data_IF_220611012431
#
_entry.id   IF_220611012431
#
_cell.length_a   1.000
_cell.length_b   1.000
_cell.length_c   1.000
_cell.angle_alpha   90.00
_cell.angle_beta   90.00
_cell.angle_gamma   90.00
#
_symmetry.space_group_name_H-M   'P 1'
#
loop_
_entity.id
_entity.type
_entity.pdbx_description
1 polymer ?
#
# COMPACT_ATOMS: atom_id res chain seq x y z
N UNK A 1 29.63 -3.22 11.90
CA UNK A 1 28.14 -2.63 10.89
C UNK A 1 27.42 -1.70 11.66
N UNK A 2 26.96 -0.90 11.60
CA UNK A 2 25.40 -0.14 12.18
C UNK A 2 24.66 -0.91 12.42
N UNK A 3 24.17 -0.84 13.65
CA UNK A 3 22.43 -0.98 13.87
C UNK A 3 21.38 -0.58 13.50
N UNK A 4 20.02 -1.17 13.09
CA UNK A 4 18.95 -0.75 13.42
C UNK A 4 17.78 -1.32 14.08
N UNK A 5 16.67 -0.68 14.32
CA UNK A 5 15.58 -1.23 14.69
C UNK A 5 14.53 -2.21 14.13
N UNK A 6 13.95 -3.06 14.21
CA UNK A 6 12.77 -3.28 12.98
C UNK A 6 11.70 -4.36 14.03
N UNK A 7 10.30 -3.76 13.76
CA UNK A 7 9.50 -4.45 14.73
C UNK A 7 8.87 -6.05 13.60
N UNK A 8 9.35 -7.14 14.46
CA UNK A 8 9.03 -8.41 14.45
C UNK A 8 7.63 -8.97 14.82
N UNK A 9 7.16 -9.46 13.76
CA UNK A 9 5.41 -10.72 14.04
C UNK A 9 6.74 -12.06 14.85
N UNK A 10 6.64 -12.45 15.76
CA UNK A 10 7.51 -13.41 16.56
C UNK A 10 6.89 -14.36 16.91
N UNK A 11 5.76 -14.55 17.20
CA UNK A 11 4.68 -15.74 17.23
C UNK A 11 3.20 -15.29 17.32
N UNK A 12 2.35 -15.89 16.82
CA UNK A 12 0.73 -15.72 17.72
C UNK A 12 0.20 -14.78 17.99
N UNK A 13 -0.37 -13.37 17.36
CA UNK A 13 -0.43 -12.46 18.54
C UNK A 13 0.83 -11.79 18.99
N UNK A 14 1.52 -11.74 19.01
CA UNK A 14 3.11 -11.55 19.24
C UNK A 14 3.86 -10.94 18.51
N UNK A 15 4.69 -9.56 18.78
CA UNK A 15 5.58 -8.30 18.27
C UNK A 15 6.76 -8.54 19.56
N UNK A 16 7.95 -8.15 18.66
CA UNK A 16 9.38 -7.54 19.64
C UNK A 16 9.47 -6.74 18.61
N UNK A 17 10.36 -5.42 19.50
CA UNK A 17 11.64 -4.62 19.11
C UNK A 17 12.61 -5.23 18.68
N UNK A 18 13.28 -5.74 17.57
CA UNK A 18 14.52 -6.79 17.55
C UNK A 18 15.47 -5.52 16.66
N UNK A 19 16.78 -5.82 17.16
CA UNK A 19 17.95 -5.19 16.56
C UNK A 19 18.77 -6.00 15.20
N UNK A 20 19.00 -5.55 13.92
CA UNK A 20 19.94 -6.27 12.95
C UNK A 20 21.22 -5.47 13.01
N UNK A 21 21.44 -5.68 11.98
CA UNK A 21 22.59 -5.34 11.20
C UNK A 21 21.69 -4.13 9.75
N UNK A 22 21.85 -2.68 9.79
CA UNK A 22 21.69 -1.63 9.04
C UNK A 22 22.08 -2.32 7.11
N UNK A 23 21.00 -2.62 6.26
CA UNK A 23 21.13 -3.10 5.28
C UNK A 23 22.20 -1.83 4.38
N UNK A 24 23.29 -2.14 3.48
CA UNK A 24 23.94 -1.76 2.82
C UNK A 24 23.64 -2.04 1.33
N UNK A 25 23.19 -0.76 0.82
CA UNK A 25 22.81 -0.94 -0.95
C UNK A 25 23.51 -1.77 -1.57
N UNK A 26 23.14 -2.79 -2.83
CA UNK A 26 24.14 -3.75 -3.62
C UNK A 26 24.01 -2.27 -4.58
N UNK A 27 24.80 -2.65 -6.14
CA UNK A 27 25.02 -1.94 -6.90
C UNK A 27 23.65 -1.12 -7.84
N UNK A 28 22.80 -1.68 -7.58
CA UNK A 28 21.51 -1.51 -8.66
C UNK A 28 20.38 -1.08 -7.44
N UNK A 29 20.62 -0.88 -5.44
CA UNK A 29 19.58 -0.51 -4.90
C UNK A 29 19.91 0.87 -3.93
N UNK A 30 18.47 1.17 -3.70
CA UNK A 30 18.39 2.43 -2.94
C UNK A 30 18.26 2.14 -1.39
N UNK A 31 19.43 3.00 -0.75
CA UNK A 31 19.03 2.84 0.73
C UNK A 31 18.17 3.69 1.44
N UNK A 32 16.82 2.93 1.77
CA UNK A 32 16.02 4.16 2.14
C UNK A 32 15.95 4.39 3.72
N UNK A 33 16.05 5.75 4.51
CA UNK A 33 15.35 5.86 6.04
C UNK A 33 14.09 5.72 5.85
N UNK A 34 13.51 4.95 6.28
CA UNK A 34 12.02 4.63 6.55
C UNK A 34 11.54 5.76 7.73
N UNK A 35 10.26 7.13 7.31
CA UNK A 35 9.76 7.43 8.40
C UNK A 35 8.28 7.42 9.03
N UNK A 36 7.86 6.58 7.71
CA UNK A 36 6.38 6.24 8.45
C UNK A 36 6.47 4.99 7.13
N UNK A 37 5.28 3.99 8.04
CA UNK A 37 4.93 2.87 7.70
C UNK A 37 3.35 2.44 7.89
N UNK A 38 2.03 2.63 6.67
CA UNK A 38 0.96 1.77 7.56
C UNK A 38 0.98 0.56 7.47
N UNK A 39 -0.06 0.44 8.68
CA UNK A 39 -0.24 -1.44 8.81
C UNK A 39 -1.64 -1.85 7.79
N UNK A 40 -1.38 -2.57 7.00
CA UNK A 40 -1.96 -2.65 6.00
C UNK A 40 -3.32 -4.25 6.82
N UNK A 41 -4.56 -4.68 6.52
CA UNK A 41 -4.47 -6.14 6.81
C UNK A 41 -4.11 -7.13 7.08
N UNK A 42 -2.85 -7.55 5.43
CA UNK A 42 -2.50 -8.19 5.62
C UNK A 42 -1.29 -8.46 6.73
N UNK A 43 -0.66 -7.85 7.10
CA UNK A 43 0.40 -7.73 8.60
C UNK A 43 -0.92 -7.88 10.10
N UNK A 44 -1.90 -7.71 9.98
CA UNK A 44 -2.98 -7.97 10.82
C UNK A 44 -3.37 -9.64 10.69
N UNK A 45 -3.33 -10.27 9.54
CA UNK A 45 -3.99 -11.56 9.43
C UNK A 45 -2.22 -12.64 9.73
N UNK A 46 -1.27 -11.50 9.38
CA UNK A 46 0.40 -12.65 9.70
C UNK A 46 0.43 -12.73 10.78
N UNK A 47 -0.19 -11.85 11.26
CA UNK A 47 -0.06 -11.67 13.49
C UNK A 47 -1.05 -12.06 14.09
N UNK A 48 -2.39 -12.79 13.71
CA UNK A 48 -3.07 -14.14 13.47
C UNK A 48 -3.27 -15.15 13.33
N UNK A 49 -1.80 -15.77 12.50
CA UNK A 49 -1.47 -16.44 11.92
C UNK A 49 -2.85 -16.93 10.54
N UNK A 50 -3.59 -16.17 9.87
CA UNK A 50 -4.76 -16.78 9.42
C UNK A 50 -3.24 -16.71 8.16
N UNK A 51 -2.81 -15.61 7.65
CA UNK A 51 -1.89 -16.33 7.02
C UNK A 51 -0.33 -16.44 7.33
N UNK A 52 0.15 -17.69 7.11
CA UNK A 52 1.05 -18.22 7.25
C UNK A 52 2.26 -17.69 6.66
N UNK A 53 3.10 -17.40 7.39
CA UNK A 53 4.51 -16.75 6.81
C UNK A 53 5.58 -17.45 7.68
N UNK A 54 7.23 -17.64 7.64
CA UNK A 54 8.20 -18.08 8.27
C UNK A 54 8.52 -16.79 9.63
N UNK A 55 8.61 -17.30 11.10
CA UNK A 55 8.24 -16.79 12.00
C UNK A 55 10.45 -16.83 12.46
N UNK A 56 11.10 -15.29 12.95
CA UNK A 56 9.88 -13.99 12.99
C UNK A 56 10.37 -13.48 11.88
N UNK A 57 9.07 -12.71 11.31
CA UNK A 57 8.68 -12.04 10.29
C UNK A 57 8.80 -10.17 10.46
N UNK A 58 9.34 -9.50 9.59
CA UNK A 58 9.35 -8.05 9.89
C UNK A 58 8.18 -7.44 8.22
N UNK A 59 7.11 -6.91 8.80
CA UNK A 59 6.20 -6.40 7.67
C UNK A 59 6.23 -5.23 7.27
N UNK A 60 5.24 -4.91 6.58
CA UNK A 60 5.05 -3.54 5.97
C UNK A 60 6.01 -3.50 4.55
N UNK A 61 4.28 -2.71 3.65
CA UNK A 61 4.72 -2.57 2.56
C UNK A 61 4.05 -1.34 1.84
N UNK A 62 3.27 -0.54 2.81
CA UNK A 62 2.41 0.75 2.95
C UNK A 62 3.46 2.26 3.17
N UNK A 63 5.23 2.33 2.98
CA UNK A 63 6.18 2.55 3.50
C UNK A 63 6.39 3.70 2.58
N UNK A 64 7.17 4.87 3.18
CA UNK A 64 7.76 5.69 2.54
C UNK A 64 8.63 6.49 3.66
N UNK A 65 9.82 7.48 3.26
CA UNK A 65 11.12 7.50 3.39
C UNK A 65 11.79 8.71 2.93
N UNK A 66 12.95 8.84 3.27
CA UNK A 66 14.24 9.29 2.18
C UNK A 66 15.25 8.79 1.69
N UNK A 67 15.82 9.04 0.80
CA UNK A 67 16.96 8.43 0.35
C UNK A 67 18.14 8.76 0.61
N UNK A 68 19.11 7.56 1.50
CA UNK A 68 20.33 8.03 2.09
C UNK A 68 21.19 7.22 1.62
N UNK A 69 21.06 6.48 1.04
CA UNK A 69 21.91 6.17 -0.07
C UNK A 69 22.18 5.39 -1.08
N UNK A 70 22.58 5.33 -2.15
CA UNK A 70 22.28 4.61 -3.55
C UNK A 70 23.73 3.70 -3.96
N UNK A 71 23.17 2.66 -4.46
CA UNK A 71 24.69 1.52 -5.30
C UNK A 71 25.34 1.99 -6.15
N UNK A 72 26.31 2.09 -7.29
CA UNK A 72 27.63 1.80 -7.67
C UNK A 72 27.02 1.95 -9.02
N UNK A 73 25.82 1.28 -9.38
CA UNK A 73 24.67 1.47 -10.56
C UNK A 73 23.22 2.69 -10.87
N UNK A 74 23.50 2.74 -9.74
CA UNK A 74 22.14 3.78 -9.53
C UNK A 74 22.68 5.30 -10.17
N UNK A 75 21.82 6.08 -10.75
CA UNK A 75 22.20 7.44 -11.80
C UNK A 75 21.58 8.05 -10.00
N UNK A 76 22.79 9.20 -9.90
CA UNK A 76 22.53 10.27 -8.66
C UNK A 76 21.66 10.56 -9.31
N UNK A 77 21.27 11.38 -10.03
CA UNK A 77 20.78 12.84 -10.72
C UNK A 77 19.14 11.93 -10.64
N UNK A 78 18.92 10.88 -11.08
CA UNK A 78 17.54 10.18 -11.01
C UNK A 78 17.16 10.02 -9.44
N UNK A 79 18.10 9.77 -8.62
CA UNK A 79 17.93 9.33 -7.01
C UNK A 79 18.50 10.10 -6.26
N UNK A 80 18.79 11.15 -6.12
CA UNK A 80 18.99 12.61 -5.16
C UNK A 80 18.88 11.69 -3.94
N UNK A 81 20.29 12.14 -3.27
CA UNK A 81 20.28 12.04 -1.73
C UNK A 81 18.95 12.67 -0.91
N UNK A 82 18.40 12.65 -0.04
CA UNK A 82 17.61 12.94 0.84
C UNK A 82 16.13 13.52 -0.17
N UNK A 83 16.16 12.70 -1.36
CA UNK A 83 14.95 12.84 -2.53
C UNK A 83 13.76 11.70 -1.15
N UNK A 84 12.85 12.86 -1.22
CA UNK A 84 10.84 11.90 -0.55
C UNK A 84 10.83 10.50 -1.43
N UNK A 85 10.67 9.57 -0.76
CA UNK A 85 9.86 8.24 -1.42
C UNK A 85 8.98 7.37 -0.66
N UNK A 86 8.12 6.80 -1.85
CA UNK A 86 6.93 5.68 -1.38
C UNK A 86 7.99 4.67 -1.90
N UNK A 87 7.84 3.37 -1.78
CA UNK A 87 8.64 1.97 -1.73
C UNK A 87 7.75 1.21 -2.25
N UNK A 88 7.82 0.43 -3.31
CA UNK A 88 6.85 -0.69 -3.96
C UNK A 88 8.07 -1.92 -3.27
N UNK A 89 7.42 -2.78 -2.26
CA UNK A 89 8.39 -3.71 -1.92
C UNK A 89 7.90 -5.23 -2.52
N UNK A 90 7.02 -5.21 -3.22
CA UNK A 90 6.94 -5.90 -3.85
C UNK A 90 8.05 -5.87 -5.51
N UNK A 91 9.07 -6.77 -5.22
CA UNK A 91 9.79 -6.66 -6.79
C UNK A 91 9.38 -7.37 -7.93
N UNK A 92 9.79 -7.13 -8.90
CA UNK A 92 9.62 -8.06 -10.43
C UNK A 92 10.73 -8.40 -10.99
N UNK A 93 10.57 -9.25 -11.83
CA UNK A 93 11.96 -9.73 -12.38
C UNK A 93 11.96 -8.55 -13.59
N UNK A 94 11.15 -8.48 -14.56
CA UNK A 94 11.47 -7.83 -16.03
C UNK A 94 11.52 -8.62 -16.67
N UNK A 95 11.76 -10.03 -16.78
CA UNK A 95 12.24 -10.84 -17.78
C UNK A 95 10.89 -11.61 -18.40
N UNK A 96 10.12 -12.89 -17.41
CA UNK A 96 9.08 -13.44 -17.44
C UNK A 96 7.79 -12.72 -18.07
N UNK A 97 7.50 -13.77 -18.86
CA UNK A 97 6.11 -13.45 -19.43
C UNK A 97 5.07 -12.06 -19.02
N UNK A 98 4.51 -12.27 -17.64
CA UNK A 98 3.81 -11.20 -17.73
C UNK A 98 4.43 -10.04 -17.01
N UNK A 99 5.97 -9.93 -16.67
CA UNK A 99 6.25 -8.76 -16.64
C UNK A 99 6.97 -7.55 -18.45
N UNK A 100 7.04 -8.86 -19.06
CA UNK A 100 6.99 -8.09 -20.36
C UNK A 100 5.73 -7.61 -21.00
N UNK A 101 4.20 -7.82 -20.46
CA UNK A 101 3.09 -7.91 -21.15
C UNK A 101 2.84 -6.70 -20.41
N UNK A 102 3.49 -5.75 -19.03
CA UNK A 102 2.98 -4.75 -18.10
C UNK A 102 2.16 -5.48 -17.20
N UNK A 103 1.96 -6.39 -16.61
CA UNK A 103 1.43 -7.70 -15.49
C UNK A 103 2.31 -7.82 -14.63
N UNK A 104 3.11 -6.81 -14.45
CA UNK A 104 4.68 -7.09 -12.98
C UNK A 104 4.05 -7.42 -11.51
N UNK A 105 2.48 -7.39 -11.30
CA UNK A 105 1.77 -7.83 -10.09
C UNK A 105 1.42 -9.36 -10.34
N UNK A 106 1.81 -9.91 -11.65
CA UNK A 106 1.88 -11.51 -11.72
C UNK A 106 3.07 -12.07 -12.14
N UNK A 107 3.94 -11.55 -11.36
CA UNK A 107 5.30 -11.69 -12.10
C UNK A 107 6.01 -13.07 -10.89
N UNK A 108 6.13 -13.97 -12.09
CA UNK A 108 6.21 -15.73 -11.33
C UNK A 108 7.82 -15.88 -10.28
N UNK A 109 8.45 -14.94 -10.69
CA UNK A 109 9.53 -14.53 -9.83
C UNK A 109 9.54 -13.55 -8.81
N UNK A 110 8.61 -12.84 -8.50
CA UNK A 110 8.73 -11.69 -7.54
C UNK A 110 8.94 -12.20 -5.82
N UNK A 111 8.49 -13.71 -5.86
CA UNK A 111 9.29 -14.08 -4.45
C UNK A 111 10.32 -14.83 -4.07
N UNK A 112 10.90 -15.05 -5.15
CA UNK A 112 12.19 -15.72 -5.82
C UNK A 112 13.27 -14.69 -4.92
N UNK A 113 13.28 -13.92 -5.17
CA UNK A 113 14.27 -12.41 -5.40
C UNK A 113 14.29 -11.92 -3.75
N UNK A 114 12.86 -12.37 -3.05
CA UNK A 114 12.51 -12.06 -1.89
C UNK A 114 12.81 -12.86 -0.63
N UNK A 115 12.95 -14.26 -1.20
CA UNK A 115 13.52 -15.50 0.27
C UNK A 115 14.85 -15.17 1.06
N UNK A 116 14.28 -14.78 2.17
CA UNK A 116 15.36 -14.96 3.07
C UNK A 116 15.76 -16.45 3.12
N UNK A 117 17.13 -16.31 3.15
CA UNK A 117 17.70 -17.77 3.37
C UNK A 117 17.02 -17.97 5.19
N UNK A 118 16.72 -19.47 5.38
CA UNK A 118 15.98 -20.10 6.77
C UNK A 118 16.78 -19.21 8.22
N UNK A 119 16.12 -18.70 8.41
CA UNK A 119 16.18 -17.73 9.73
C UNK A 119 16.71 -16.53 9.82
N UNK A 120 17.13 -15.98 8.58
CA UNK A 120 17.44 -14.56 8.53
C UNK A 120 15.98 -13.36 8.26
N UNK A 121 16.22 -12.61 9.36
CA UNK A 121 15.49 -11.88 9.31
C UNK A 121 15.74 -10.60 8.43
N UNK A 122 14.96 -10.41 7.26
CA UNK A 122 15.04 -9.09 6.33
C UNK A 122 14.09 -7.48 6.58
N UNK A 123 15.00 -6.72 6.38
CA UNK A 123 14.57 -5.41 6.61
C UNK A 123 13.06 -5.22 5.89
N UNK A 124 11.86 -5.09 6.36
CA UNK A 124 10.73 -4.26 5.96
C UNK A 124 10.09 -2.67 5.96
N UNK A 125 8.99 -2.58 5.27
CA UNK A 125 8.40 -1.29 5.80
C UNK A 125 8.58 -0.87 7.39
N UNK A 126 8.39 -2.30 8.16
CA UNK A 126 8.45 -1.90 9.66
C UNK A 126 10.06 -1.83 10.22
N UNK A 127 10.68 -1.26 9.93
CA UNK A 127 11.88 -1.00 10.08
C UNK A 127 12.71 0.27 9.92
N UNK A 128 13.92 0.49 10.22
CA UNK A 128 14.64 2.07 10.43
C UNK A 128 14.77 2.12 8.93
N UNK A 129 15.29 1.44 8.05
CA UNK A 129 15.69 1.33 6.86
C UNK A 129 15.40 0.09 6.12
N UNK A 130 15.48 0.05 4.45
CA UNK A 130 15.45 -0.66 3.80
C UNK A 130 16.27 -0.38 2.63
N UNK A 131 16.77 -1.40 2.07
CA UNK A 131 17.17 -1.28 0.40
C UNK A 131 16.17 -2.37 -0.44
N UNK A 132 15.92 -1.12 -1.66
CA UNK A 132 15.55 -1.73 -2.74
C UNK A 132 16.03 -1.42 -3.98
N UNK A 133 15.78 -2.40 -4.53
CA UNK A 133 15.97 -1.93 -6.36
C UNK A 133 15.60 -0.78 -6.60
N UNK A 134 16.53 0.06 -7.58
CA UNK A 134 16.40 1.53 -7.70
C UNK A 134 14.66 1.60 -8.46
N UNK A 135 14.10 0.47 -9.51
CA UNK A 135 12.71 0.39 -10.08
C UNK A 135 12.06 -0.14 -9.13
N UNK A 136 11.81 0.11 -7.54
CA UNK A 136 10.59 0.20 -6.80
C UNK A 136 10.61 1.80 -5.70
N UNK A 137 11.38 2.36 -6.55
CA UNK A 137 11.30 3.59 -5.68
C UNK A 137 10.88 4.84 -6.79
N UNK A 138 9.63 5.62 -5.70
CA UNK A 138 9.01 6.18 -6.27
C UNK A 138 9.03 7.48 -5.77
N UNK A 139 9.56 8.16 -6.84
CA UNK A 139 9.60 10.00 -6.48
C UNK A 139 8.71 10.51 -5.26
N UNK A 140 8.44 11.00 -4.37
CA UNK A 140 7.21 12.17 -3.49
C UNK A 140 7.92 13.49 -3.74
N UNK A 141 6.90 14.40 -3.93
CA UNK A 141 7.02 15.77 -3.38
C UNK A 141 7.24 15.85 -2.76
N UNK A 142 8.41 16.92 -2.14
CA UNK A 142 9.27 17.24 -0.84
C UNK A 142 7.99 17.60 0.56
N UNK A 143 7.72 18.44 0.07
CA UNK A 143 6.13 19.02 1.02
C UNK A 143 5.11 17.92 1.34
N UNK A 144 4.81 16.66 0.85
CA UNK A 144 3.90 15.91 0.80
C UNK A 144 4.21 15.28 2.41
N UNK A 145 3.05 15.13 3.36
CA UNK A 145 3.81 14.57 5.01
C UNK A 145 3.65 13.13 5.03
N UNK A 146 4.21 12.37 5.45
CA UNK A 146 5.21 10.84 5.33
C UNK A 146 3.57 10.00 5.98
N UNK A 147 2.64 10.78 6.72
CA UNK A 147 1.20 10.23 6.89
C UNK A 147 0.88 9.87 5.83
N UNK A 148 0.59 11.14 5.07
CA UNK A 148 -0.40 10.87 3.24
C UNK A 148 0.56 10.48 2.72
N UNK A 149 2.00 9.99 2.43
CA UNK A 149 2.66 9.27 1.43
C UNK A 149 2.54 7.49 1.90
N UNK A 150 2.45 7.38 2.91
CA UNK A 150 2.30 5.83 3.26
C UNK A 150 0.69 5.32 2.12
N UNK A 151 -0.05 6.49 2.01
CA UNK A 151 -1.30 5.48 1.36
C UNK A 151 -1.31 5.67 -0.33
N UNK A 152 0.30 5.91 -1.01
CA UNK A 152 0.74 5.73 -2.12
C UNK A 152 0.09 4.47 -2.58
N UNK A 153 0.87 3.24 -2.26
CA UNK A 153 0.41 1.93 -1.75
C UNK A 153 -1.08 1.41 -2.66
N UNK A 154 -2.11 1.87 -1.42
CA UNK A 154 -3.14 1.40 -1.31
C UNK A 154 -3.47 2.02 -2.26
N UNK A 155 -3.68 3.51 -3.06
CA UNK A 155 -4.05 4.38 -3.54
C UNK A 155 -3.80 3.71 -4.85
N UNK A 156 -2.60 3.18 -5.57
CA UNK A 156 -2.21 2.45 -6.65
C UNK A 156 -3.40 1.57 -6.69
N UNK A 157 -3.42 0.88 -5.62
CA UNK A 157 -4.37 -0.54 -5.84
C UNK A 157 -5.93 -0.22 -5.99
N UNK A 158 -6.68 1.09 -5.52
CA UNK A 158 -7.29 1.90 -5.75
C UNK A 158 -7.57 2.50 -7.19
N UNK A 159 -6.49 3.19 -7.63
CA UNK A 159 -6.03 3.63 -9.25
C UNK A 159 -6.78 2.30 -10.21
N UNK A 160 -6.17 0.80 -10.47
CA UNK A 160 -6.31 0.09 -10.73
C UNK A 160 -7.57 -0.58 -10.53
N UNK A 161 -8.71 -0.68 -9.64
CA UNK A 161 -9.53 -0.94 -9.46
C UNK A 161 -10.30 0.05 -10.15
N UNK A 162 -10.38 1.47 -10.01
CA UNK A 162 -11.08 2.20 -10.71
C UNK A 162 -11.29 2.61 -12.55
N UNK A 163 -9.84 1.91 -12.81
CA UNK A 163 -9.76 1.78 -14.00
C UNK A 163 -9.89 0.08 -14.64
N UNK A 164 -10.25 -0.82 -14.24
CA UNK A 164 -10.57 -1.89 -14.31
C UNK A 164 -12.51 -1.56 -14.40
N UNK A 165 -12.67 -1.49 -13.26
CA UNK A 165 -14.37 -0.71 -13.21
C UNK A 165 -14.97 0.21 -14.79
N UNK A 166 -13.53 0.50 -15.22
CA UNK A 166 -14.21 1.50 -16.43
C UNK A 166 -14.53 2.76 -15.78
N UNK A 167 -14.97 3.56 -14.55
CA UNK A 167 -15.90 4.33 -14.18
C UNK A 167 -15.13 5.72 -14.78
N UNK A 168 -16.02 6.17 -15.26
CA UNK A 168 -16.01 7.45 -15.99
C UNK A 168 -16.82 8.62 -15.68
N UNK A 169 -17.24 9.77 -16.18
CA UNK A 169 -17.55 10.59 -15.64
C UNK A 169 -19.25 10.43 -15.79
N UNK A 170 -20.01 11.13 -14.86
CA UNK A 170 -21.48 10.43 -14.47
C UNK A 170 -21.80 9.03 -14.15
N UNK A 171 -21.20 7.97 -13.94
CA UNK A 171 -20.92 7.03 -13.35
C UNK A 171 -21.88 6.83 -11.97
N UNK A 172 -22.72 6.25 -11.89
CA UNK A 172 -22.82 5.90 -10.14
C UNK A 172 -22.05 4.28 -9.92
N UNK A 173 -21.49 5.03 -8.99
CA UNK A 173 -20.76 4.02 -8.22
C UNK A 173 -21.07 3.61 -6.45
N UNK A 174 -21.36 2.65 -6.60
CA UNK A 174 -21.70 2.13 -4.79
C UNK A 174 -20.30 1.41 -4.33
N UNK A 175 -19.84 2.20 -3.56
CA UNK A 175 -18.72 1.51 -2.37
C UNK A 175 -19.27 1.12 -1.09
N UNK A 176 -18.90 -0.14 -1.09
CA UNK A 176 -19.34 -1.12 -0.05
C UNK A 176 -18.84 -1.00 1.22
N UNK A 177 -18.61 -0.48 2.26
CA UNK A 177 -17.36 -0.21 3.82
C UNK A 177 -16.94 1.31 3.36
N UNK A 178 -16.90 1.95 4.01
CA UNK A 178 -15.98 2.91 4.25
C UNK A 178 -14.76 2.73 5.27
N UNK A 179 -13.77 1.87 5.49
CA UNK A 179 -12.79 1.59 5.53
C UNK A 179 -11.49 2.41 4.87
N UNK A 180 -10.46 2.09 5.05
CA UNK A 180 -9.17 2.93 4.58
C UNK A 180 -9.47 2.91 2.92
N UNK A 181 -9.46 1.55 2.57
CA UNK A 181 -9.42 1.41 1.31
C UNK A 181 -11.07 1.65 0.28
N UNK A 182 -12.00 1.68 1.25
CA UNK A 182 -13.22 2.11 0.90
C UNK A 182 -13.69 3.73 1.12
N UNK A 183 -12.59 4.68 1.57
CA UNK A 183 -12.31 6.00 1.14
C UNK A 183 -11.26 6.59 0.33
N UNK A 184 -10.91 5.34 0.15
CA UNK A 184 -9.61 6.05 -0.72
C UNK A 184 -10.43 5.78 -2.38
N UNK A 185 -11.42 4.58 -2.39
CA UNK A 185 -12.15 4.05 -3.72
C UNK A 185 -13.37 6.01 -3.55
N UNK A 186 -13.81 6.37 -2.53
CA UNK A 186 -14.43 7.37 -2.61
C UNK A 186 -13.95 8.63 -2.88
N UNK A 187 -12.95 9.03 -2.50
CA UNK A 187 -12.04 9.89 -3.36
C UNK A 187 -11.62 9.50 -4.79
N UNK A 188 -11.26 8.43 -5.34
CA UNK A 188 -10.55 8.46 -6.60
C UNK A 188 -12.12 8.11 -7.63
N UNK A 189 -13.40 7.85 -7.36
CA UNK A 189 -14.47 7.80 -7.66
C UNK A 189 -14.45 9.18 -8.01
N UNK A 190 -14.96 10.06 -7.30
CA UNK A 190 -15.23 11.65 -7.26
C UNK A 190 -13.94 11.72 -8.15
N UNK A 191 -13.00 11.67 -7.87
CA UNK A 191 -12.09 12.29 -9.02
C UNK A 191 -11.96 11.99 -10.23
N UNK A 192 -12.66 11.29 -10.92
CA UNK A 192 -13.18 10.38 -11.96
C UNK A 192 -14.80 11.25 -12.28
N UNK A 193 -15.15 11.74 -11.59
CA UNK A 193 -16.56 12.33 -12.19
C UNK A 193 -17.82 11.38 -11.46
N UNK A 194 -17.57 10.64 -10.72
CA UNK A 194 -18.39 9.67 -10.58
C UNK A 194 -19.62 10.51 -9.79
N UNK A 195 -20.49 10.05 -9.71
CA UNK A 195 -21.66 9.81 -8.21
C UNK A 195 -21.53 8.59 -7.25
N UNK A 196 -21.18 9.26 -6.11
CA UNK A 196 -20.83 7.97 -5.34
C UNK A 196 -21.82 7.82 -4.25
N UNK A 197 -22.02 6.54 -4.01
CA UNK A 197 -23.18 6.36 -2.82
C UNK A 197 -22.31 5.32 -1.69
N UNK A 198 -22.32 5.31 -0.38
CA UNK A 198 -21.50 4.80 0.33
C UNK A 198 -22.47 3.92 1.13
N UNK A 199 -22.31 2.53 1.22
CA UNK A 199 -22.87 1.73 2.46
C UNK A 199 -22.01 1.62 3.26
N UNK A 200 -22.34 2.20 4.60
CA UNK A 200 -21.34 1.81 5.78
C UNK A 200 -22.17 2.69 7.18
N UNK A 201 -22.35 1.46 8.47
CA UNK A 201 -23.01 1.69 9.40
C UNK A 201 -22.38 2.13 10.48
N UNK A 202 -21.45 3.00 9.96
CA UNK A 202 -20.13 4.04 11.25
C UNK A 202 -20.75 4.83 11.06
N UNK A 203 -21.06 5.42 11.92
CA UNK A 203 -21.77 6.87 11.41
C UNK A 203 -20.53 8.19 11.57
N UNK A 204 -19.19 7.35 12.18
CA UNK A 204 -17.79 8.42 11.93
C UNK A 204 -17.40 8.71 10.73
N UNK A 205 -17.26 7.16 10.34
CA UNK A 205 -16.68 7.00 9.13
C UNK A 205 -17.85 7.34 7.25
N UNK A 206 -19.36 7.31 8.17
CA UNK A 206 -20.53 8.13 7.27
C UNK A 206 -19.74 9.63 6.91
N UNK A 207 -19.77 10.33 7.90
CA UNK A 207 -19.46 12.09 8.09
C UNK A 207 -17.89 12.25 7.50
N UNK A 208 -16.78 11.30 7.51
CA UNK A 208 -15.78 11.34 7.19
C UNK A 208 -15.90 11.01 5.21
N UNK A 209 -16.44 9.90 5.07
CA UNK A 209 -16.85 9.91 3.49
C UNK A 209 -17.52 11.14 2.69
N UNK A 210 -18.47 11.89 3.88
CA UNK A 210 -19.23 13.50 3.23
C UNK A 210 -17.95 14.16 2.77
N UNK A 211 -17.46 14.24 4.14
CA UNK A 211 -16.02 15.35 3.92
C UNK A 211 -15.10 15.01 2.13
N UNK A 212 -14.87 13.82 2.38
CA UNK A 212 -14.25 13.58 1.04
C UNK A 212 -14.98 13.63 -0.20
N UNK A 213 -16.14 14.06 -0.38
CA UNK A 213 -16.91 14.14 -1.37
C UNK A 213 -17.88 12.88 -1.65
N UNK A 214 -18.48 12.12 -0.78
CA UNK A 214 -19.54 11.10 -0.79
C UNK A 214 -20.49 11.63 -1.35
N UNK A 215 -21.42 11.28 -2.46
CA UNK A 215 -22.88 12.10 -2.33
C UNK A 215 -23.93 11.34 -1.65
N UNK A 216 -23.87 10.43 -1.12
CA UNK A 216 -25.17 9.32 -0.71
C UNK A 216 -24.46 8.69 0.16
N UNK A 217 -24.81 8.90 1.71
CA UNK A 217 -24.55 7.20 2.76
C UNK A 217 -25.42 6.94 3.00
N UNK A 218 -25.58 5.36 2.72
CA UNK A 218 -26.96 4.31 3.52
C UNK A 218 -26.25 3.71 4.72
N UNK A 219 -26.71 3.99 5.39
CA UNK A 219 -26.49 2.65 6.98
C UNK A 219 -27.02 1.32 6.84
N UNK A 220 -26.66 0.12 6.18
CA UNK A 220 -27.30 -1.12 5.87
C UNK A 220 -28.04 -1.23 7.44
N UNK A 221 -28.00 -1.11 8.50
CA UNK A 221 -28.52 -1.31 9.71
C UNK A 221 -29.78 -1.24 9.74
N UNK A 222 -30.30 0.37 8.59
CA UNK A 222 -31.13 0.95 9.13
C UNK A 222 -32.33 0.49 7.94
N UNK A 223 -31.63 0.10 6.26
CA UNK A 223 -32.33 -0.07 5.50
C UNK A 223 -31.44 -0.63 4.56
N UNK A 224 -32.41 -1.45 3.97
CA UNK A 224 -31.72 -2.61 2.85
C UNK A 224 -30.82 -1.58 1.46
N UNK A 225 -29.59 -1.58 1.23
CA UNK A 225 -28.98 -0.91 0.69
C UNK A 225 -29.06 -1.23 -1.16
N UNK A 226 -29.31 -2.58 -1.18
CA UNK A 226 -30.01 -3.05 -2.44
C UNK A 226 -30.95 -2.36 -3.26
N UNK A 227 -32.09 -2.39 -2.22
CA UNK A 227 -33.42 -1.39 -2.90
C UNK A 227 -32.88 0.05 -2.53
N UNK A 228 -32.01 0.82 -1.79
CA UNK A 228 -31.93 1.84 -1.34
C UNK A 228 -31.07 2.45 -2.81
N UNK A 229 -30.10 1.89 -3.37
CA UNK A 229 -29.22 2.18 -4.78
C UNK A 229 -30.51 1.80 -5.65
N UNK A 230 -31.47 0.85 -5.80
CA UNK A 230 -32.50 0.73 -6.99
C UNK A 230 -32.97 2.09 -6.61
N UNK A 231 -33.29 2.90 -6.00
CA UNK A 231 -34.27 3.94 -5.74
C UNK A 231 -33.40 5.28 -6.42
N UNK A 232 -32.17 5.15 -6.19
CA UNK A 232 -31.24 6.50 -6.25
C UNK A 232 -31.05 6.18 -8.03
N UNK A 233 -31.07 5.21 -8.56
CA UNK A 233 -29.97 5.12 -10.06
C UNK A 233 -31.53 4.39 -10.70
N UNK A 234 -32.95 4.69 -10.54
CA UNK A 234 -34.15 4.32 -11.20
C UNK A 234 -33.90 3.17 -11.66
N UNK A 235 -34.30 2.06 -10.63
CA UNK A 235 -33.90 0.69 -11.01
C UNK A 235 -32.68 0.06 -11.74
N UNK A 236 -32.05 0.53 -12.23
CA UNK A 236 -30.68 -0.06 -13.16
C UNK A 236 -29.42 -0.55 -12.32
N UNK A 237 -29.04 -0.03 -10.88
CA UNK A 237 -28.47 -1.15 -9.94
C UNK A 237 -27.89 -0.33 -9.00
#
# INVERSE_FOLDING_TARGET
MSKMKVVAITDYKKTQVMEIDKPVPKSNQVLINLHACALCTFEQRVFSQVTKKALPYVGGHECAGIIEAIGEDVIPEEFPIGQKVAVRVLNHCGTCYYCRHGQENLCKNSYKKSAAAAGQLLPNGLGEYICVDANQVYKLANDLPYEQAVFVEPFACVINSIERGQIHLCDDVVVLGGGVMGMLHVIAAKLSGARVILSEPNKERAEMAKKFGCDVVIDPTESDPVEQVKKLTDGEG
#
